data_IF_330496698774
#
_entry.id   IF_330496698774
#
_cell.length_a   1.000
_cell.length_b   1.000
_cell.length_c   1.000
_cell.angle_alpha   90.00
_cell.angle_beta   90.00
_cell.angle_gamma   90.00
#
_symmetry.space_group_name_H-M   'P 1'
#
loop_
_entity.id
_entity.type
_entity.pdbx_description
1 polymer ?
#
# COMPACT_ATOMS: atom_id res chain seq x y z
N UNK A 1 21.86 2.57 6.29
CA UNK A 1 20.99 2.62 5.29
C UNK A 1 19.78 1.06 5.43
N UNK A 2 20.74 -0.17 5.63
CA UNK A 2 19.65 -0.87 6.01
C UNK A 2 19.08 -1.19 7.43
N UNK A 3 19.59 -0.39 8.89
CA UNK A 3 18.61 -0.16 9.73
C UNK A 3 17.52 0.63 9.64
N UNK A 4 18.19 1.41 8.70
CA UNK A 4 16.67 2.50 8.59
C UNK A 4 15.54 1.71 7.41
N UNK A 5 15.53 1.07 6.42
CA UNK A 5 14.90 0.57 5.74
C UNK A 5 14.26 -0.82 6.46
N UNK A 6 14.69 -1.16 7.57
CA UNK A 6 14.37 -2.40 8.67
C UNK A 6 13.11 -1.95 9.61
N UNK A 7 13.58 -0.78 10.51
CA UNK A 7 12.85 0.20 10.89
C UNK A 7 11.70 0.55 10.36
N UNK A 8 12.07 1.36 9.36
CA UNK A 8 10.28 1.93 8.32
C UNK A 8 9.62 0.28 7.80
N UNK A 9 10.34 -0.81 7.80
CA UNK A 9 9.50 -1.75 7.10
C UNK A 9 8.87 -2.54 8.41
N UNK A 10 9.73 -2.47 9.72
CA UNK A 10 8.42 -2.36 10.93
C UNK A 10 7.10 -1.78 11.43
N UNK A 11 7.44 -0.49 10.94
CA UNK A 11 6.41 0.34 11.19
C UNK A 11 5.70 0.58 10.44
N UNK A 12 5.62 0.11 8.93
CA UNK A 12 4.77 0.02 7.46
C UNK A 12 4.32 -1.49 7.66
N UNK A 13 4.73 -2.73 8.50
CA UNK A 13 4.11 -3.51 8.59
C UNK A 13 3.07 -4.12 9.86
N UNK A 14 3.18 -3.03 10.66
CA UNK A 14 2.73 -3.13 11.69
C UNK A 14 1.35 -2.62 11.41
N UNK A 15 1.60 -1.42 10.90
CA UNK A 15 0.46 -0.28 10.32
C UNK A 15 -0.09 -0.94 9.49
N UNK A 16 0.48 -1.77 8.64
CA UNK A 16 -0.66 -2.58 7.84
C UNK A 16 -1.73 -3.22 7.93
N UNK A 17 -1.20 -4.10 8.94
CA UNK A 17 -2.10 -4.75 10.28
C UNK A 17 -3.35 -4.41 10.76
N UNK A 18 -2.90 -3.37 11.35
CA UNK A 18 -3.83 -2.40 12.23
C UNK A 18 -4.94 -1.66 11.44
N UNK A 19 -4.53 -1.09 10.47
CA UNK A 19 -5.39 -0.38 9.28
C UNK A 19 -5.95 -1.43 8.49
N UNK A 20 -5.01 -1.97 7.83
CA UNK A 20 -6.31 -3.30 7.17
C UNK A 20 -7.17 -3.94 8.02
N UNK A 21 -6.48 -4.22 9.28
CA UNK A 21 -7.33 -4.99 9.92
C UNK A 21 -9.13 -4.07 10.67
N UNK A 22 -8.72 -2.92 10.49
CA UNK A 22 -10.00 -1.89 11.04
C UNK A 22 -10.74 -1.63 9.69
N UNK A 23 -9.94 -1.35 8.29
CA UNK A 23 -10.87 -1.21 7.64
C UNK A 23 -11.53 -2.67 7.62
N UNK A 24 -11.11 -3.69 7.09
CA UNK A 24 -12.01 -4.93 6.73
C UNK A 24 -12.68 -5.21 7.63
N UNK A 25 -12.61 -5.23 8.96
CA UNK A 25 -13.77 -5.54 9.96
C UNK A 25 -15.06 -4.13 10.00
N UNK A 26 -14.81 -2.97 9.68
CA UNK A 26 -15.72 -2.03 9.56
C UNK A 26 -16.58 -2.30 8.21
N UNK A 27 -15.95 -2.72 7.20
CA UNK A 27 -16.80 -3.01 5.41
C UNK A 27 -17.31 -3.88 5.95
N UNK A 28 -17.19 -4.67 6.61
CA UNK A 28 -18.48 -6.04 7.02
C UNK A 28 -18.51 -6.70 5.49
N UNK A 29 -17.74 -7.11 4.86
CA UNK A 29 -18.14 -7.72 3.44
C UNK A 29 -16.99 -8.64 3.32
N UNK A 30 -17.40 -9.94 2.02
CA UNK A 30 -16.51 -10.53 1.91
C UNK A 30 -15.50 -10.10 0.82
N UNK A 31 -15.79 -9.00 0.33
CA UNK A 31 -14.49 -8.39 -0.19
C UNK A 31 -13.67 -7.89 0.47
N UNK A 32 -12.25 -7.95 0.07
CA UNK A 32 -11.18 -7.32 0.74
C UNK A 32 -10.84 -6.15 0.69
N UNK A 33 -11.62 -5.06 1.45
CA UNK A 33 -11.45 -3.76 1.33
C UNK A 33 -10.23 -3.28 2.43
N UNK A 34 -9.90 -4.16 3.28
CA UNK A 34 -8.78 -3.47 3.97
C UNK A 34 -7.63 -3.74 2.98
N UNK A 35 -7.30 -4.41 2.20
CA UNK A 35 -6.08 -4.63 1.35
C UNK A 35 -6.05 -3.53 0.21
N UNK A 36 -7.10 -3.50 0.07
CA UNK A 36 -7.43 -2.24 -1.45
C UNK A 36 -7.02 -1.12 -0.79
N UNK A 37 -7.79 -0.48 0.90
CA UNK A 37 -7.57 0.76 1.40
C UNK A 37 -6.11 0.70 1.84
N UNK A 38 -5.06 -0.06 2.07
CA UNK A 38 -3.47 -0.25 2.74
C UNK A 38 -2.88 -0.33 1.40
N UNK A 39 -3.33 0.04 0.20
CA UNK A 39 -2.52 -0.59 -0.78
C UNK A 39 -2.61 0.49 -1.48
N UNK A 40 -4.04 1.74 -1.63
CA UNK A 40 -3.90 3.16 -1.86
C UNK A 40 -3.83 3.82 -1.44
N UNK A 41 -3.72 3.75 -0.23
CA UNK A 41 -3.07 4.97 0.86
C UNK A 41 -1.52 4.60 0.81
N UNK A 42 -0.87 3.58 0.54
CA UNK A 42 0.57 3.26 0.39
C UNK A 42 0.94 3.94 -0.88
N UNK A 43 0.28 3.72 -1.52
CA UNK A 43 0.80 4.03 -2.96
C UNK A 43 0.39 5.24 -3.22
N UNK A 44 -0.17 5.99 -2.60
CA UNK A 44 -0.63 7.80 -2.60
C UNK A 44 0.53 8.03 -1.48
N UNK A 45 1.15 8.02 -0.16
CA UNK A 45 2.13 8.35 0.07
C UNK A 45 3.47 8.13 -0.26
N UNK A 46 3.93 7.11 -1.30
CA UNK A 46 4.73 6.44 -2.37
C UNK A 46 4.87 7.65 -3.21
N UNK A 47 3.79 8.01 -3.69
CA UNK A 47 4.45 9.29 -4.70
C UNK A 47 4.29 10.35 -3.73
N UNK A 48 3.40 10.74 -3.12
CA UNK A 48 3.72 11.77 -2.17
C UNK A 48 5.47 11.90 -1.61
N UNK A 49 6.04 11.02 -1.03
CA UNK A 49 7.38 11.11 -0.14
C UNK A 49 8.35 11.19 -1.40
N UNK A 50 8.62 10.28 -2.74
CA UNK A 50 9.41 10.82 -3.46
C UNK A 50 9.04 11.94 -4.63
N UNK A 51 8.06 12.24 -4.27
CA UNK A 51 8.05 14.18 -4.93
C UNK A 51 8.86 14.68 -3.33
N UNK A 52 8.58 14.57 -2.53
CA UNK A 52 9.11 15.26 -1.30
C UNK A 52 10.56 15.44 -1.34
N UNK A 53 10.89 13.94 -1.74
CA UNK A 53 12.46 13.87 -1.91
C UNK A 53 13.05 14.74 -3.00
N UNK A 54 12.53 14.57 -4.27
CA UNK A 54 12.95 15.73 -5.12
C UNK A 54 12.95 16.86 -4.89
N UNK A 55 11.89 17.45 -4.47
CA UNK A 55 11.82 18.70 -3.80
C UNK A 55 13.01 19.46 -2.70
N UNK A 56 13.34 18.27 -1.93
CA UNK A 56 14.15 18.44 -0.70
C UNK A 56 15.25 17.90 -0.51
N UNK A 57 16.61 18.46 -1.15
CA UNK A 57 17.59 17.85 -1.73
C UNK A 57 18.58 17.85 -0.07
N UNK A 58 17.85 18.58 1.02
CA UNK A 58 18.58 18.12 2.08
C UNK A 58 17.93 16.75 3.00
N UNK A 59 17.02 16.26 2.25
CA UNK A 59 16.84 14.94 2.74
C UNK A 59 18.03 13.85 2.52
N UNK A 60 18.17 13.14 3.46
CA UNK A 60 19.20 12.29 3.38
C UNK A 60 18.69 11.17 2.84
N UNK A 61 19.73 10.30 2.03
CA UNK A 61 19.52 9.03 1.36
C UNK A 61 18.70 8.17 2.53
N UNK A 62 19.10 8.11 3.45
CA UNK A 62 19.01 7.17 4.69
C UNK A 62 17.17 7.81 4.66
N UNK A 63 16.83 8.26 5.26
CA UNK A 63 15.31 9.00 5.48
C UNK A 63 14.49 8.69 4.52
N UNK A 64 14.71 9.01 3.18
CA UNK A 64 14.35 8.49 2.18
C UNK A 64 13.80 7.29 1.68
N UNK A 65 15.19 6.34 2.24
CA UNK A 65 15.02 4.99 2.30
C UNK A 65 14.07 4.47 3.24
N UNK A 66 13.98 5.38 4.60
CA UNK A 66 12.79 4.89 5.72
C UNK A 66 11.33 4.71 4.75
N UNK A 67 11.64 5.83 4.24
CA UNK A 67 10.28 6.51 4.07
C UNK A 67 9.53 5.33 2.65
N UNK A 68 10.18 5.12 1.42
CA UNK A 68 9.77 5.08 0.92
C UNK A 68 9.82 3.12 0.88
N UNK A 69 11.18 2.93 0.79
CA UNK A 69 11.81 0.90 0.65
C UNK A 69 11.00 0.59 1.67
N UNK A 70 11.66 0.95 3.20
CA UNK A 70 11.25 0.74 3.98
C UNK A 70 9.63 1.19 4.93
N UNK A 71 8.99 2.20 5.52
CA UNK A 71 7.61 2.57 5.48
C UNK A 71 6.52 1.68 4.56
N UNK A 72 7.03 2.58 3.33
CA UNK A 72 5.60 2.38 2.67
C UNK A 72 5.93 0.88 1.51
N UNK A 73 6.99 0.06 1.21
CA UNK A 73 7.09 -1.15 1.11
C UNK A 73 6.78 -2.38 2.16
N UNK A 74 6.53 -1.75 3.19
CA UNK A 74 6.14 -2.77 4.39
C UNK A 74 4.87 -2.64 4.68
N UNK A 75 4.03 -1.06 4.20
CA UNK A 75 2.66 -1.26 4.24
C UNK A 75 1.82 -1.85 3.59
N UNK A 76 2.65 -1.83 2.27
CA UNK A 76 1.78 -2.38 1.05
C UNK A 76 1.87 -3.53 1.24
N UNK A 77 0.96 -4.72 0.12
CA UNK A 77 1.57 -5.55 0.01
C UNK A 77 0.70 -6.75 -0.88
N UNK A 78 2.29 -6.83 -1.81
CA UNK A 78 1.08 -8.05 -3.45
C UNK A 78 0.84 -9.12 -2.62
N UNK A 79 1.48 -9.54 -2.04
CA UNK A 79 1.31 -11.42 -1.32
C UNK A 79 -0.12 -10.96 -1.03
N UNK A 80 -0.69 -10.36 -0.19
CA UNK A 80 -1.90 -10.65 0.28
C UNK A 80 -2.84 -10.39 -0.81
N UNK A 81 -2.22 -9.57 -1.56
CA UNK A 81 -3.54 -9.51 -2.75
C UNK A 81 -3.94 -10.58 -3.46
N UNK A 82 -2.55 -11.00 -3.79
CA UNK A 82 -2.38 -12.65 -4.78
C UNK A 82 -3.77 -13.78 -4.16
N UNK A 83 -2.78 -13.72 -2.45
CA UNK A 83 -3.82 -14.83 -1.84
C UNK A 83 -4.91 -14.80 -2.36
N UNK A 84 -5.70 -13.08 -1.73
CA UNK A 84 -7.20 -12.69 -1.54
C UNK A 84 -7.97 -13.09 -3.07
N UNK A 85 -7.13 -12.76 -4.08
CA UNK A 85 -7.93 -12.25 -5.22
C UNK A 85 -8.16 -14.59 -5.31
N UNK A 86 -7.21 -15.31 -5.16
CA UNK A 86 -7.07 -16.20 -5.27
C UNK A 86 -7.90 -17.45 -4.42
N UNK A 87 -8.23 -16.53 -3.59
CA UNK A 87 -9.59 -16.70 -2.63
C UNK A 87 -10.89 -16.83 -2.94
N UNK A 88 -10.94 -15.60 -3.71
CA UNK A 88 -11.87 -15.12 -4.00
C UNK A 88 -12.73 -16.05 -5.53
N UNK A 89 -11.85 -16.64 -6.59
CA UNK A 89 -11.64 -17.08 -7.52
C UNK A 89 -12.00 -19.08 -6.89
N UNK A 90 -11.68 -19.20 -5.90
CA UNK A 90 -11.68 -20.51 -5.61
C UNK A 90 -13.11 -20.84 -4.84
N UNK A 91 -13.31 -19.63 -4.18
CA UNK A 91 -15.17 -19.65 -4.06
C UNK A 91 -15.75 -19.18 -4.68
N UNK A 92 -15.52 -19.24 -6.49
CA UNK A 92 -16.41 -19.06 -7.24
C UNK A 92 -16.34 -17.53 -7.53
N UNK A 93 -16.05 -16.69 -6.74
CA UNK A 93 -16.77 -15.58 -6.76
C UNK A 93 -15.93 -14.47 -8.06
N UNK A 94 -16.13 -14.93 -9.23
CA UNK A 94 -15.11 -14.73 -10.12
C UNK A 94 -15.43 -12.64 -10.21
N UNK A 95 -16.51 -12.38 -10.71
CA UNK A 95 -16.77 -11.00 -10.47
C UNK A 95 -16.14 -10.15 -9.30
N UNK A 96 -16.14 -10.93 -8.46
CA UNK A 96 -15.50 -9.75 -7.26
C UNK A 96 -13.82 -10.30 -7.35
N UNK A 97 -13.64 -10.88 -7.66
CA UNK A 97 -11.68 -11.03 -8.07
C UNK A 97 -11.25 -10.20 -8.94
N UNK A 98 -12.46 -10.32 -10.12
CA UNK A 98 -11.90 -9.52 -11.10
C UNK A 98 -11.87 -7.68 -11.05
N UNK A 99 -12.79 -7.54 -10.08
CA UNK A 99 -13.52 -6.20 -9.62
C UNK A 99 -12.20 -5.65 -8.88
N UNK A 100 -11.65 -6.91 -8.05
CA UNK A 100 -10.47 -6.53 -7.13
C UNK A 100 -9.16 -6.54 -7.40
N UNK A 101 -8.99 -6.95 -8.76
CA UNK A 101 -8.43 -6.87 -9.37
C UNK A 101 -7.93 -5.09 -10.12
N UNK A 102 -8.65 -5.30 -10.93
CA UNK A 102 -8.73 -4.08 -12.07
C UNK A 102 -9.08 -2.75 -10.86
N UNK A 103 -9.79 -2.86 -9.59
CA UNK A 103 -10.09 -1.08 -8.91
C UNK A 103 -8.49 -1.37 -7.92
N UNK A 104 -7.59 -2.50 -7.98
CA UNK A 104 -6.64 -2.59 -7.31
C UNK A 104 -5.30 -1.39 -8.18
N UNK A 105 -5.23 -2.18 -9.33
CA UNK A 105 -4.23 -1.29 -10.49
C UNK A 105 -4.92 -0.28 -10.90
N UNK A 106 -5.88 0.35 -11.19
CA UNK A 106 -6.58 1.18 -11.87
C UNK A 106 -6.10 2.70 -10.50
N UNK A 107 -7.02 2.08 -9.57
CA UNK A 107 -6.93 2.99 -8.08
C UNK A 107 -5.18 3.20 -7.43
N UNK A 108 -4.48 2.06 -7.17
CA UNK A 108 -3.60 2.34 -7.38
C UNK A 108 -2.46 3.06 -7.69
N UNK A 109 -2.51 2.51 -9.33
CA UNK A 109 -1.64 3.91 -9.98
C UNK A 109 -2.39 5.30 -10.22
N UNK A 110 -3.61 5.35 -9.91
CA UNK A 110 -3.74 7.02 -9.76
C UNK A 110 -3.65 7.66 -8.63
N UNK A 111 -3.80 6.54 -7.65
CA UNK A 111 -3.00 6.99 -6.43
C UNK A 111 -1.39 7.56 -5.66
N UNK A 112 -0.93 6.86 -6.66
CA UNK A 112 0.31 7.13 -6.91
C UNK A 112 0.96 8.31 -8.04
N UNK A 113 0.18 8.87 -8.85
CA UNK A 113 0.31 9.65 -9.66
C UNK A 113 -0.53 10.74 -8.78
N UNK A 114 -1.24 10.88 -8.16
CA UNK A 114 -2.14 11.82 -7.40
C UNK A 114 -1.11 12.37 -6.30
N UNK A 115 -0.14 11.47 -5.79
CA UNK A 115 0.50 11.72 -4.86
C UNK A 115 2.14 12.67 -4.93
N UNK A 116 2.22 11.77 -6.87
CA UNK A 116 3.39 12.58 -6.57
C UNK A 116 3.24 13.95 -7.36
N UNK A 117 1.61 14.44 -7.87
CA UNK A 117 1.70 15.64 -8.24
C UNK A 117 1.35 16.75 -7.25
N UNK A 118 1.18 15.92 -5.93
CA UNK A 118 0.84 17.05 -4.73
C UNK A 118 1.75 17.78 -3.98
N UNK A 119 3.24 17.37 -4.55
CA UNK A 119 4.30 18.16 -4.15
C UNK A 119 4.50 19.56 -4.09
#
# INVERSE_FOLDING_TARGET
>A
MLWYIAAGSAIGGVSRYLVGGVVQRAGGSGFPIGTLVVNLTGSFLLGLFLRYAVDTPTLTPEWRAFLTVGFCGGYTTFSTFSYETVALMEDGQWSRAAAYVGLSLVLALAATMLGSSTG
#
